data_IF_750688108080
#
_entry.id   IF_750688108080
#
_cell.length_a   1.000
_cell.length_b   1.000
_cell.length_c   1.000
_cell.angle_alpha   90.00
_cell.angle_beta   90.00
_cell.angle_gamma   90.00
#
_symmetry.space_group_name_H-M   'P 1'
#
loop_
_entity.id
_entity.type
_entity.pdbx_description
1 polymer ?
#
# COMPACT_ATOMS: atom_id res chain seq x y z
N UNK A 1 1.24 -18.05 14.50
CA UNK A 1 1.03 -17.36 13.70
C UNK A 1 2.65 -17.30 12.70
N UNK A 2 2.60 -17.53 11.88
CA UNK A 2 3.52 -17.90 11.08
C UNK A 2 3.93 -16.54 10.67
N UNK A 3 5.29 -15.94 10.54
CA UNK A 3 5.71 -14.40 9.64
C UNK A 3 6.14 -14.88 8.81
N UNK A 4 6.25 -14.28 7.35
CA UNK A 4 7.50 -14.74 6.53
C UNK A 4 8.31 -14.03 6.49
N UNK A 5 9.63 -14.43 6.48
CA UNK A 5 10.97 -14.13 6.27
C UNK A 5 11.21 -13.05 5.37
N UNK A 6 10.98 -13.11 4.55
CA UNK A 6 11.87 -12.22 3.13
C UNK A 6 10.95 -10.79 2.58
N UNK A 7 10.46 -10.07 3.83
CA UNK A 7 10.30 -8.79 3.42
C UNK A 7 10.53 -8.28 4.83
N UNK A 8 11.45 -7.26 4.33
CA UNK A 8 12.18 -6.52 5.92
C UNK A 8 10.85 -6.05 7.14
N UNK A 9 9.42 -6.23 6.83
CA UNK A 9 8.76 -5.78 7.36
C UNK A 9 7.87 -6.76 7.43
N UNK A 10 6.93 -7.80 8.86
CA UNK A 10 6.09 -8.56 8.68
C UNK A 10 5.05 -7.71 7.87
N UNK A 11 3.92 -8.81 7.19
CA UNK A 11 2.87 -8.06 6.54
C UNK A 11 1.56 -9.40 7.34
N UNK A 12 0.58 -9.28 8.41
CA UNK A 12 -0.41 -10.02 8.83
C UNK A 12 -1.33 -10.05 7.35
N UNK A 13 -2.00 -11.16 8.09
CA UNK A 13 -3.56 -11.52 6.98
C UNK A 13 -4.26 -10.43 7.37
N UNK A 14 -5.29 -9.90 6.51
CA UNK A 14 -6.47 -9.35 6.75
C UNK A 14 -7.41 -9.82 7.77
N UNK A 15 -8.27 -8.60 7.80
CA UNK A 15 -8.74 -8.63 9.18
C UNK A 15 -9.89 -9.52 8.83
N UNK A 16 -10.53 -10.13 9.71
CA UNK A 16 -12.14 -10.97 9.31
C UNK A 16 -12.86 -9.90 9.80
N UNK A 17 -14.17 -9.63 9.31
CA UNK A 17 -15.63 -9.17 9.34
C UNK A 17 -15.43 -9.01 10.76
N UNK A 18 -15.60 -9.96 11.90
CA UNK A 18 -16.01 -10.00 12.80
C UNK A 18 -14.49 -9.60 14.04
N UNK A 19 -13.53 -9.12 13.71
CA UNK A 19 -12.28 -8.54 14.53
C UNK A 19 -12.84 -7.01 14.53
N UNK A 20 -13.42 -6.47 13.70
CA UNK A 20 -13.47 -4.60 13.22
C UNK A 20 -15.42 -4.67 13.51
N UNK A 21 -15.44 -3.21 13.98
CA UNK A 21 -16.87 -3.43 14.47
C UNK A 21 -17.73 -2.82 13.19
N UNK A 22 -17.04 -2.09 12.19
CA UNK A 22 -17.77 -1.73 11.61
C UNK A 22 -16.83 -1.09 10.28
N UNK A 23 -16.83 -2.61 9.49
CA UNK A 23 -15.68 -2.66 8.42
C UNK A 23 -16.65 -1.89 7.13
N UNK A 24 -16.36 -1.64 6.22
CA UNK A 24 -16.97 -0.29 5.28
C UNK A 24 -17.57 -1.71 3.82
N UNK A 25 -17.39 -3.06 4.05
CA UNK A 25 -17.84 -3.90 3.29
C UNK A 25 -17.36 -4.98 3.93
N UNK A 26 -17.84 -6.43 4.15
CA UNK A 26 -17.70 -7.98 4.01
C UNK A 26 -17.71 -8.39 2.40
N UNK A 27 -16.45 -9.52 2.76
CA UNK A 27 -17.19 -10.58 1.77
C UNK A 27 -16.52 -11.99 1.95
N UNK A 28 -17.22 -13.02 1.95
CA UNK A 28 -17.33 -14.33 1.99
C UNK A 28 -16.46 -14.99 1.20
N UNK A 29 -15.22 -15.45 1.65
CA UNK A 29 -14.42 -16.05 0.98
C UNK A 29 -13.64 -17.18 1.46
N UNK A 30 -13.44 -18.77 1.11
CA UNK A 30 -13.08 -19.91 1.69
C UNK A 30 -13.13 -20.06 3.24
N UNK A 31 -15.17 -19.93 2.79
CA UNK A 31 -15.37 -19.88 4.53
C UNK A 31 -15.40 -19.20 5.47
N UNK A 32 -14.20 -17.70 5.30
CA UNK A 32 -14.22 -16.95 6.36
C UNK A 32 -15.11 -15.58 5.42
N UNK A 33 -15.28 -14.82 6.25
CA UNK A 33 -16.08 -13.56 6.24
C UNK A 33 -14.39 -12.23 6.29
N UNK A 34 -14.18 -11.94 4.89
CA UNK A 34 -12.69 -10.68 5.46
C UNK A 34 -13.42 -9.36 5.30
N UNK A 35 -13.21 -8.75 6.03
CA UNK A 35 -13.14 -7.07 6.16
C UNK A 35 -12.57 -6.49 4.62
N UNK A 36 -13.34 -5.95 4.40
CA UNK A 36 -12.86 -4.77 3.30
C UNK A 36 -13.01 -3.53 3.78
N UNK A 37 -12.39 -2.41 3.23
CA UNK A 37 -12.09 -0.88 3.36
C UNK A 37 -12.06 -0.13 1.97
N UNK A 38 -12.64 0.48 2.43
CA UNK A 38 -12.59 2.14 1.01
C UNK A 38 -11.16 2.57 1.01
N UNK A 39 -10.81 3.57 -0.30
CA UNK A 39 -9.67 4.14 0.20
C UNK A 39 -9.62 5.02 1.20
N UNK A 40 -10.85 6.07 1.77
CA UNK A 40 -11.10 6.77 2.55
C UNK A 40 -10.36 6.27 3.54
N UNK A 41 -11.07 5.07 3.98
CA UNK A 41 -10.57 4.23 5.31
C UNK A 41 -9.77 3.54 5.62
N UNK A 42 -8.75 3.71 4.62
CA UNK A 42 -7.59 2.93 4.54
C UNK A 42 -6.53 2.97 5.97
N UNK A 43 -6.23 4.23 6.12
CA UNK A 43 -5.91 4.67 7.70
C UNK A 43 -7.06 4.89 8.88
N UNK A 44 -8.14 4.33 8.62
CA UNK A 44 -8.82 3.94 10.11
C UNK A 44 -8.71 2.57 10.18
N UNK A 45 -8.31 2.36 11.41
CA UNK A 45 -8.84 0.96 12.19
C UNK A 45 -9.47 0.51 12.49
N UNK A 46 -10.69 1.20 12.97
CA UNK A 46 -11.96 1.00 13.35
C UNK A 46 -13.08 0.67 11.88
N UNK A 47 -12.51 0.70 11.10
CA UNK A 47 -12.62 0.33 10.06
C UNK A 47 -12.24 -0.81 8.59
N UNK A 48 -11.20 -1.30 10.09
CA UNK A 48 -9.99 -2.76 9.19
C UNK A 48 -9.06 -1.69 8.57
N UNK A 49 -8.96 -0.60 8.21
CA UNK A 49 -7.62 -0.04 7.91
C UNK A 49 -6.59 -0.08 9.22
N UNK A 50 -5.58 0.65 8.39
CA UNK A 50 -3.86 -0.17 9.33
C UNK A 50 -3.61 1.76 10.13
N UNK A 51 -3.41 1.73 11.07
CA UNK A 51 -2.63 2.68 11.99
C UNK A 51 -1.40 3.79 10.74
N UNK A 52 -0.97 4.37 11.21
CA UNK A 52 -0.31 6.00 10.67
C UNK A 52 0.53 5.00 9.79
N UNK A 53 0.72 5.59 9.00
CA UNK A 53 2.01 5.04 7.71
C UNK A 53 1.86 3.04 8.06
N UNK A 54 1.23 2.56 8.58
CA UNK A 54 1.10 1.14 8.24
C UNK A 54 0.42 0.79 6.96
N UNK A 55 0.39 1.75 6.44
CA UNK A 55 -0.28 0.93 4.69
C UNK A 55 0.53 0.54 4.01
N UNK A 56 0.71 -1.04 3.49
CA UNK A 56 2.05 -1.45 2.43
C UNK A 56 2.25 -0.36 1.29
N UNK A 57 3.42 -0.14 0.91
CA UNK A 57 3.89 0.22 -0.33
C UNK A 57 3.44 -0.82 -1.25
N UNK A 58 3.28 -0.19 -2.82
CA UNK A 58 2.94 -0.95 -3.98
C UNK A 58 4.56 -2.25 -3.91
N UNK A 59 5.44 -1.68 -3.21
CA UNK A 59 6.66 -2.65 -3.83
C UNK A 59 6.75 -3.64 -2.63
N UNK A 60 6.25 -3.73 -1.57
CA UNK A 60 6.04 -4.05 -0.62
C UNK A 60 5.27 -5.16 -0.72
N UNK A 61 3.43 -4.95 -1.46
CA UNK A 61 2.79 -5.87 -1.93
C UNK A 61 3.66 -6.84 -2.97
N UNK A 62 4.14 -6.48 -4.19
CA UNK A 62 4.74 -6.68 -4.81
C UNK A 62 5.64 -7.84 -4.40
N UNK A 63 6.90 -7.09 -3.33
CA UNK A 63 7.58 -8.23 -2.91
C UNK A 63 6.57 -9.94 -2.13
N UNK A 64 5.64 -9.36 -1.47
CA UNK A 64 5.01 -10.16 -1.12
C UNK A 64 4.67 -11.33 -1.76
N UNK A 65 4.09 -10.90 -2.70
CA UNK A 65 3.34 -11.51 -3.97
C UNK A 65 4.53 -12.54 -4.83
N UNK A 66 5.87 -11.89 -5.01
CA UNK A 66 6.96 -12.46 -5.85
C UNK A 66 7.75 -13.45 -4.69
N UNK A 67 7.79 -13.20 -3.54
CA UNK A 67 7.97 -14.29 -2.65
C UNK A 67 6.68 -15.41 -2.15
N UNK A 68 6.00 -15.50 -2.97
CA UNK A 68 4.39 -16.40 -2.59
C UNK A 68 4.16 -16.44 -4.06
N UNK A 69 4.77 -16.63 -5.52
CA UNK A 69 3.86 -16.72 -6.56
C UNK A 69 3.24 -17.41 -6.91
N UNK A 70 2.31 -17.71 -7.49
CA UNK A 70 1.62 -18.89 -8.09
C UNK A 70 0.43 -19.04 -7.08
N UNK A 71 -0.19 -17.93 -6.52
CA UNK A 71 -0.87 -17.59 -5.04
C UNK A 71 -0.88 -18.44 -4.42
N UNK A 72 0.68 -18.53 -3.41
CA UNK A 72 0.93 -19.35 -2.59
C UNK A 72 1.06 -18.75 -1.03
N UNK A 73 0.20 -16.92 -1.76
CA UNK A 73 -0.49 -16.52 -0.30
C UNK A 73 -1.49 -16.89 0.28
N UNK A 74 -2.36 -17.58 -0.62
CA UNK A 74 -3.77 -18.03 -0.28
C UNK A 74 -3.10 -19.85 -0.03
N UNK A 75 -2.55 -20.42 -0.58
CA UNK A 75 -2.63 -21.72 -0.83
C UNK A 75 -1.50 -22.24 0.63
N UNK A 76 -0.53 -21.11 0.60
CA UNK A 76 0.75 -21.72 2.38
C UNK A 76 0.14 -20.55 3.44
N UNK A 77 -0.47 -19.44 3.10
CA UNK A 77 -1.16 -18.75 4.16
C UNK A 77 -2.52 -18.57 4.63
N UNK A 78 -3.22 -19.06 3.70
CA UNK A 78 -5.05 -18.77 3.77
C UNK A 78 -5.31 -17.62 3.77
N UNK A 79 -4.83 -16.37 3.41
CA UNK A 79 -5.13 -15.46 2.57
C UNK A 79 -6.56 -15.44 1.36
N UNK A 80 -7.02 -14.22 1.48
CA UNK A 80 -8.17 -14.29 0.45
C UNK A 80 -7.60 -13.72 -0.40
N UNK A 81 -7.34 -14.23 -1.81
CA UNK A 81 -6.54 -13.63 -2.77
C UNK A 81 -7.50 -13.91 -4.03
N UNK A 82 -8.69 -14.34 -4.21
CA UNK A 82 -9.56 -14.59 -5.61
C UNK A 82 -10.39 -13.55 -5.99
N UNK A 83 -11.13 -12.97 -5.09
CA UNK A 83 -11.90 -11.79 -5.62
C UNK A 83 -11.87 -10.55 -5.55
N UNK A 84 -10.83 -10.07 -4.47
CA UNK A 84 -10.27 -8.74 -4.49
C UNK A 84 -8.76 -8.20 -4.42
N UNK A 85 -8.51 -7.51 -4.92
CA UNK A 85 -7.20 -7.24 -4.43
C UNK A 85 -6.59 -6.39 -3.06
N UNK A 86 -5.55 -5.86 -2.81
CA UNK A 86 -4.96 -5.66 -1.84
C UNK A 86 -4.74 -3.86 -2.02
N UNK A 87 -4.79 -2.99 -1.53
CA UNK A 87 -4.83 -1.65 -1.05
C UNK A 87 -3.51 -1.30 -0.88
N UNK A 88 -2.66 -0.20 -1.80
CA UNK A 88 -1.85 0.12 -1.24
C UNK A 88 -1.62 1.62 -1.00
N UNK A 89 -0.26 1.94 -0.36
CA UNK A 89 -0.21 3.68 0.12
C UNK A 89 0.87 4.21 -0.55
N UNK A 90 0.79 3.44 -1.93
CA UNK A 90 1.19 4.21 -3.53
C UNK A 90 0.58 5.08 -4.14
N UNK A 91 0.57 6.45 -4.67
CA UNK A 91 -0.25 7.05 -5.38
C UNK A 91 -0.14 6.73 -6.56
N UNK A 92 -1.48 6.35 -7.40
CA UNK A 92 -1.64 6.40 -9.18
C UNK A 92 -1.54 7.70 -9.70
N UNK A 93 -1.26 7.18 -11.15
CA UNK A 93 -0.74 8.53 -11.82
C UNK A 93 -2.17 9.08 -12.12
N UNK A 94 -3.45 9.21 -11.54
CA UNK A 94 -4.59 9.75 -11.31
C UNK A 94 -5.44 9.87 -9.93
N UNK A 95 -4.86 11.32 -9.95
CA UNK A 95 -5.06 11.70 -8.26
C UNK A 95 -6.47 11.77 -7.83
N UNK A 96 -7.22 11.25 -6.95
CA UNK A 96 -6.49 10.61 -5.80
C UNK A 96 -6.26 9.62 -5.31
N UNK A 97 -6.19 8.51 -6.13
CA UNK A 97 -6.34 7.25 -6.35
C UNK A 97 -4.94 6.31 -5.85
N UNK A 98 -4.85 5.54 -5.53
CA UNK A 98 -4.39 4.80 -4.92
C UNK A 98 -3.96 3.53 -5.78
N UNK A 99 -3.02 2.63 -5.72
CA UNK A 99 -2.58 1.29 -6.44
C UNK A 99 -2.97 0.18 -5.72
N UNK A 100 -3.05 -0.84 -6.26
CA UNK A 100 -4.12 -2.10 -5.99
C UNK A 100 -3.06 -3.22 -6.42
N UNK A 101 -3.47 -4.47 -5.23
CA UNK A 101 -2.14 -5.47 -6.29
C UNK A 101 -2.76 -6.74 -5.81
N UNK A 102 -3.28 -7.44 -6.63
CA UNK A 102 -4.21 -8.92 -6.51
C UNK A 102 -3.06 -9.90 -5.95
N UNK A 103 -2.86 -10.58 -5.04
CA UNK A 103 -1.95 -11.31 -4.36
C UNK A 103 -1.70 -12.86 -4.91
N UNK A 104 -3.02 -13.09 -6.41
CA UNK A 104 -3.53 -14.27 -6.40
C UNK A 104 -2.07 -14.47 -7.61
N UNK A 105 -1.77 -13.05 -8.57
CA UNK A 105 -0.54 -13.20 -9.83
C UNK A 105 -0.18 -12.03 -10.17
N UNK A 106 -0.08 -11.44 -8.61
CA UNK A 106 0.87 -10.28 -8.45
C UNK A 106 0.29 -8.68 -9.55
N UNK A 107 -0.72 -9.09 -10.30
CA UNK A 107 -1.54 -7.91 -10.94
C UNK A 107 -1.62 -6.25 -10.62
N UNK A 108 -1.40 -5.42 -10.80
CA UNK A 108 -1.43 -4.34 -10.53
C UNK A 108 -2.48 -3.29 -11.06
N UNK A 109 -3.25 -2.32 -10.17
CA UNK A 109 -4.41 -1.79 -10.94
C UNK A 109 -4.72 -0.63 -10.50
N UNK A 110 -4.96 0.75 -10.58
CA UNK A 110 -5.70 1.80 -9.90
C UNK A 110 -6.99 0.86 -9.02
N UNK A 111 -6.87 1.47 -8.05
CA UNK A 111 -8.32 1.74 -7.32
C UNK A 111 -9.32 2.72 -6.82
N UNK A 112 -10.40 2.06 -7.54
CA UNK A 112 -11.76 2.68 -7.26
C UNK A 112 -12.17 3.05 -5.98
N UNK A 113 -13.68 3.46 -6.16
CA UNK A 113 -14.46 3.65 -4.80
C UNK A 113 -14.89 2.41 -3.79
N UNK A 114 -14.22 1.28 -4.99
CA UNK A 114 -15.23 0.03 -4.14
C UNK A 114 -13.97 -0.51 -3.07
N UNK A 115 -14.56 -1.00 -1.95
CA UNK A 115 -13.80 -1.53 -0.37
C UNK A 115 -13.02 -2.95 -1.29
N UNK A 116 -11.86 -2.97 -0.65
CA UNK A 116 -10.72 -3.75 -1.17
C UNK A 116 -10.10 -4.46 0.09
N UNK A 117 -9.19 -5.13 0.26
CA UNK A 117 -8.56 -6.09 1.35
C UNK A 117 -7.95 -4.88 1.68
N UNK A 118 -7.02 -5.22 2.81
CA UNK A 118 -6.21 -4.63 3.60
C UNK A 118 -5.35 -5.45 4.57
N UNK A 119 -3.84 -5.06 4.27
CA UNK A 119 -3.27 -6.09 5.46
C UNK A 119 -2.39 -4.63 5.67
N UNK A 120 -1.55 -4.90 7.11
CA UNK A 120 -0.80 -3.81 7.70
C UNK A 120 0.45 -4.29 7.95
N UNK A 121 1.42 -3.25 7.66
CA UNK A 121 2.86 -3.72 8.11
C UNK A 121 2.47 -3.69 9.73
N UNK A 122 3.42 -4.60 10.46
CA UNK A 122 3.40 -4.23 11.76
C UNK A 122 4.71 -2.86 12.38
N UNK A 123 4.81 -2.73 11.17
CA UNK A 123 5.69 -1.53 11.36
C UNK A 123 5.54 -0.55 10.69
N UNK A 124 5.46 0.73 11.10
CA UNK A 124 5.46 1.78 9.95
C UNK A 124 6.13 2.07 8.96
N UNK A 125 5.73 2.38 7.75
CA UNK A 125 6.79 2.96 6.76
C UNK A 125 7.43 3.99 7.03
N UNK A 126 8.93 3.98 6.64
CA UNK A 126 9.95 5.17 6.79
C UNK A 126 8.43 6.65 6.16
N UNK A 127 8.32 7.66 6.28
CA UNK A 127 8.03 8.76 6.28
C UNK A 127 8.37 9.08 5.24
N UNK A 128 8.07 9.69 3.89
CA UNK A 128 7.93 10.10 2.49
C UNK A 128 9.02 10.64 2.59
N UNK A 129 10.88 10.74 1.90
CA UNK A 129 10.85 12.24 1.78
C UNK A 129 10.38 13.62 1.22
N UNK A 130 10.05 14.39 1.69
CA UNK A 130 9.46 15.55 0.62
C UNK A 130 10.30 16.32 0.23
N UNK A 131 10.45 16.68 -1.25
CA UNK A 131 10.83 17.19 -2.31
C UNK A 131 10.02 18.71 -2.30
N UNK A 132 10.07 20.27 -1.68
CA UNK A 132 9.65 20.93 -1.44
C UNK A 132 10.05 21.36 -2.94
N UNK A 133 9.26 21.59 -4.06
CA UNK A 133 9.52 22.66 -5.16
C UNK A 133 9.07 24.02 -4.49
N UNK A 134 10.57 24.68 -4.19
CA UNK A 134 10.46 26.37 -4.15
C UNK A 134 10.11 26.87 -6.04
N UNK A 135 9.67 27.73 -5.78
CA UNK A 135 9.21 29.15 -7.19
C UNK A 135 10.80 29.41 -7.19
N UNK A 136 10.89 28.69 -8.72
CA UNK A 136 12.28 29.07 -9.64
C UNK A 136 12.54 30.99 -9.51
N UNK A 137 13.68 30.93 -8.56
CA UNK A 137 14.08 32.54 -8.81
C UNK A 137 14.63 32.36 -10.36
N UNK A 138 14.60 33.62 -10.97
CA UNK A 138 14.81 33.82 -12.43
C UNK A 138 16.16 33.92 -12.62
N UNK A 139 17.31 33.80 -11.52
CA UNK A 139 19.21 33.21 -11.67
C UNK A 139 19.11 31.74 -11.76
N UNK A 140 18.26 31.51 -11.05
CA UNK A 140 17.95 29.57 -11.58
C UNK A 140 17.49 29.00 -12.84
N UNK A 141 16.61 29.88 -13.36
CA UNK A 141 16.22 29.37 -15.04
C UNK A 141 17.51 29.39 -15.93
N UNK A 142 17.50 27.64 -16.65
CA UNK A 142 18.29 27.95 -17.63
C UNK A 142 17.49 28.29 -19.30
N UNK A 143 17.72 29.51 -19.03
CA UNK A 143 16.74 29.97 -20.83
C UNK A 143 17.47 28.81 -21.94
N UNK A 144 18.73 28.59 -21.77
CA UNK A 144 18.76 27.58 -23.44
C UNK A 144 18.61 25.91 -23.18
N UNK A 145 18.21 25.51 -21.69
CA UNK A 145 17.52 24.12 -21.70
C UNK A 145 16.10 24.23 -21.03
N UNK A 146 14.93 25.32 -21.62
CA UNK A 146 14.12 25.59 -20.74
C UNK A 146 13.96 24.69 -19.70
N UNK A 147 14.90 24.97 -18.50
CA UNK A 147 15.01 24.07 -17.61
C UNK A 147 15.55 24.86 -16.39
N UNK A 148 15.05 24.43 -15.09
CA UNK A 148 15.64 25.06 -14.02
C UNK A 148 16.58 23.96 -13.53
N UNK A 149 17.66 24.77 -12.83
CA UNK A 149 19.01 23.94 -12.39
C UNK A 149 18.70 24.19 -10.82
N UNK A 150 18.66 22.53 -10.21
CA UNK A 150 17.97 22.21 -8.67
C UNK A 150 19.66 22.01 -8.00
N UNK A 151 19.88 22.93 -7.11
CA UNK A 151 20.93 22.30 -5.79
C UNK A 151 20.63 21.08 -4.90
N UNK A 152 21.17 20.01 -5.18
CA UNK A 152 21.21 18.71 -4.33
C UNK A 152 21.48 19.33 -3.33
N UNK A 153 20.96 19.03 -1.96
CA UNK A 153 20.91 19.58 -0.71
C UNK A 153 21.59 17.92 -0.64
N UNK A 154 22.73 17.64 -0.24
CA UNK A 154 23.28 16.66 0.87
C UNK A 154 23.02 16.76 2.33
N UNK A 155 22.02 15.89 2.89
CA UNK A 155 22.01 15.42 4.56
C UNK A 155 23.64 15.04 4.62
N UNK A 156 24.60 16.20 5.26
CA UNK A 156 25.39 15.76 6.42
C UNK A 156 24.51 15.17 7.63
N UNK A 157 24.95 14.07 7.69
CA UNK A 157 24.80 13.28 9.59
C UNK A 157 25.97 13.83 10.03
N UNK A 158 26.04 14.44 10.68
CA UNK A 158 26.78 14.26 12.11
C UNK A 158 26.65 13.22 12.83
#
# INVERSE_FOLDING_TARGET
MKRLPLIHQPLPRPRLAAEIASPDGTLTENNEIWARVSQANTSSTSKGGCGTNMLPRRSQLSALYSANSGNAVQTTHGWPTQRQPYWSSSPADVTPHFFTIALNDGAQAIGGDTPVYVSCLTTANKPASSITLEVVDKAQWNAGNNAATLKKRRNATG
#
